data_IF_935401406292
#
_entry.id   IF_935401406292
#
_cell.length_a   1.000
_cell.length_b   1.000
_cell.length_c   1.000
_cell.angle_alpha   90.00
_cell.angle_beta   90.00
_cell.angle_gamma   90.00
#
_symmetry.space_group_name_H-M   'P 1'
#
loop_
_entity.id
_entity.type
_entity.pdbx_description
1 polymer ?
#
# COMPACT_ATOMS: atom_id res chain seq x y z
N UNK A 1 0.48 -57.99 -17.55
CA UNK A 1 -1.04 -57.91 -17.10
C UNK A 1 -1.47 -58.69 -18.23
N UNK A 2 -1.83 -59.87 -17.48
CA UNK A 2 -2.64 -61.46 -18.14
C UNK A 2 -3.86 -60.58 -19.32
N UNK A 3 -3.83 -61.89 -20.03
CA UNK A 3 -5.05 -61.86 -21.13
C UNK A 3 -6.77 -62.43 -20.26
N UNK A 4 -6.18 -62.59 -19.34
CA UNK A 4 -7.42 -62.43 -18.08
C UNK A 4 -7.91 -60.98 -17.82
N UNK A 5 -6.98 -59.82 -17.50
CA UNK A 5 -7.28 -59.04 -17.02
C UNK A 5 -7.99 -58.14 -18.35
N UNK A 6 -7.22 -58.17 -19.45
CA UNK A 6 -8.02 -57.08 -20.51
C UNK A 6 -9.36 -57.49 -21.20
N UNK A 7 -9.80 -59.00 -20.65
CA UNK A 7 -10.87 -59.48 -21.13
C UNK A 7 -11.90 -58.63 -20.04
N UNK A 8 -11.59 -58.64 -18.85
CA UNK A 8 -12.07 -58.10 -17.35
C UNK A 8 -12.77 -56.73 -17.83
N UNK A 9 -11.38 -55.91 -18.53
CA UNK A 9 -11.46 -54.53 -18.96
C UNK A 9 -12.80 -54.40 -20.14
N UNK A 10 -12.87 -55.17 -21.17
CA UNK A 10 -13.96 -54.77 -22.08
C UNK A 10 -15.36 -55.36 -21.39
N UNK A 11 -15.41 -56.07 -20.63
CA UNK A 11 -17.20 -56.30 -20.04
C UNK A 11 -17.67 -55.16 -18.95
N UNK A 12 -16.77 -53.80 -18.87
CA UNK A 12 -17.21 -52.93 -18.16
C UNK A 12 -18.02 -52.52 -18.55
N UNK A 13 -19.42 -51.67 -18.04
CA UNK A 13 -20.66 -50.90 -18.86
C UNK A 13 -19.80 -49.69 -18.92
N UNK A 14 -20.07 -49.39 -19.92
CA UNK A 14 -19.85 -47.94 -20.85
C UNK A 14 -20.67 -46.91 -20.20
N UNK A 15 -19.93 -45.78 -19.50
CA UNK A 15 -21.00 -44.56 -18.67
C UNK A 15 -22.06 -44.16 -19.10
N UNK A 16 -22.83 -44.05 -19.34
CA UNK A 16 -23.98 -43.35 -20.07
C UNK A 16 -23.65 -42.17 -20.16
N UNK A 17 -22.88 -41.22 -21.25
CA UNK A 17 -22.95 -40.18 -21.49
C UNK A 17 -23.99 -39.08 -21.35
N UNK A 18 -24.87 -39.34 -20.28
CA UNK A 18 -25.74 -37.98 -20.01
C UNK A 18 -25.34 -36.48 -20.21
N UNK A 19 -24.81 -35.80 -21.08
CA UNK A 19 -24.28 -34.60 -21.25
C UNK A 19 -25.73 -33.87 -20.79
N UNK A 20 -25.63 -33.31 -19.63
CA UNK A 20 -26.43 -32.55 -18.78
C UNK A 20 -25.54 -31.09 -18.64
N UNK A 21 -25.56 -30.01 -19.65
CA UNK A 21 -24.66 -29.26 -19.43
C UNK A 21 -25.28 -28.51 -18.49
N UNK A 22 -25.06 -28.46 -17.17
CA UNK A 22 -24.81 -27.57 -16.05
C UNK A 22 -24.85 -26.20 -16.86
N UNK A 23 -26.04 -25.58 -17.06
CA UNK A 23 -26.17 -23.91 -16.79
C UNK A 23 -25.53 -23.46 -15.48
N UNK A 24 -24.68 -23.23 -15.29
CA UNK A 24 -24.10 -22.56 -14.02
C UNK A 24 -24.89 -21.37 -14.47
N UNK A 25 -26.21 -21.25 -13.37
CA UNK A 25 -26.41 -20.13 -13.73
C UNK A 25 -25.42 -18.91 -12.67
N UNK A 26 -25.19 -17.86 -13.71
CA UNK A 26 -24.53 -16.74 -13.82
C UNK A 26 -25.59 -15.53 -13.37
N UNK A 27 -25.58 -15.55 -12.60
CA UNK A 27 -26.56 -13.65 -12.06
C UNK A 27 -26.19 -12.76 -12.77
N UNK A 28 -27.38 -12.67 -13.49
CA UNK A 28 -26.91 -10.82 -14.36
C UNK A 28 -25.79 -10.01 -13.21
N UNK A 29 -24.58 -9.85 -13.77
CA UNK A 29 -23.93 -8.91 -13.58
C UNK A 29 -24.22 -7.71 -13.67
N UNK A 30 -25.26 -7.09 -12.39
CA UNK A 30 -25.01 -5.63 -12.23
C UNK A 30 -23.80 -4.82 -12.12
N UNK A 31 -23.61 -3.93 -12.93
CA UNK A 31 -22.31 -2.96 -12.67
C UNK A 31 -22.76 -2.39 -11.01
N UNK A 32 -22.69 -2.75 -10.03
CA UNK A 32 -22.14 -2.01 -8.97
C UNK A 32 -20.91 -1.46 -8.96
N UNK A 33 -20.19 -0.98 -9.67
CA UNK A 33 -18.71 -0.35 -9.90
C UNK A 33 -18.56 1.08 -8.89
N UNK A 34 -20.07 1.87 -9.14
CA UNK A 34 -20.09 3.14 -8.17
C UNK A 34 -20.29 2.82 -6.92
N UNK A 35 -21.00 1.53 -6.51
CA UNK A 35 -21.61 1.32 -4.85
C UNK A 35 -20.24 0.70 -4.08
N UNK A 36 -19.14 0.36 -4.89
CA UNK A 36 -18.02 0.02 -4.41
C UNK A 36 -17.00 1.10 -3.84
N UNK A 37 -17.22 2.28 -4.95
CA UNK A 37 -16.11 3.58 -4.35
C UNK A 37 -17.11 4.14 -3.44
N UNK A 38 -18.21 4.31 -3.21
CA UNK A 38 -18.96 4.83 -2.01
C UNK A 38 -18.75 4.08 -0.80
N UNK A 39 -18.59 2.48 -0.82
CA UNK A 39 -18.61 1.74 0.26
C UNK A 39 -17.25 2.12 1.05
N UNK A 40 -16.12 1.86 0.23
CA UNK A 40 -14.94 2.39 0.43
C UNK A 40 -14.48 3.32 1.14
N UNK A 41 -14.99 5.01 1.04
CA UNK A 41 -14.89 6.09 1.18
C UNK A 41 -15.70 6.28 2.83
N UNK A 42 -16.68 5.17 3.11
CA UNK A 42 -17.30 4.89 4.59
C UNK A 42 -16.19 4.18 5.41
N UNK A 43 -15.00 3.80 5.06
CA UNK A 43 -13.68 3.16 5.98
C UNK A 43 -12.69 4.07 6.40
N UNK A 44 -12.85 4.78 5.57
CA UNK A 44 -11.37 6.07 5.84
C UNK A 44 -11.68 7.20 6.88
N UNK A 45 -12.92 7.83 7.37
CA UNK A 45 -13.66 8.70 7.94
C UNK A 45 -13.46 8.79 8.96
N UNK A 46 -12.96 7.58 10.18
CA UNK A 46 -13.18 7.57 11.69
C UNK A 46 -12.19 6.58 11.96
N UNK A 47 -10.57 6.42 11.40
CA UNK A 47 -9.84 5.35 11.75
C UNK A 47 -8.20 5.95 11.88
N UNK A 48 -8.30 7.26 11.31
CA UNK A 48 -7.10 8.07 11.44
C UNK A 48 -6.68 8.48 12.83
N UNK A 49 -6.35 7.63 14.20
CA UNK A 49 -6.19 8.30 14.99
C UNK A 49 -5.39 7.38 16.27
N UNK A 50 -4.23 6.54 15.94
CA UNK A 50 -2.68 6.54 16.76
C UNK A 50 -1.53 6.14 16.28
N UNK A 51 -0.55 7.02 16.18
CA UNK A 51 1.07 6.13 15.92
C UNK A 51 1.26 5.35 16.88
N UNK A 52 1.12 3.67 16.35
CA UNK A 52 1.53 2.78 17.21
C UNK A 52 2.78 2.57 17.38
N UNK A 53 3.46 3.37 18.52
CA UNK A 53 4.70 3.53 19.26
C UNK A 53 5.70 1.45 19.05
N UNK A 54 6.76 1.73 18.50
CA UNK A 54 7.59 0.50 18.78
C UNK A 54 8.51 1.05 19.72
N UNK A 55 9.12 0.19 20.04
CA UNK A 55 10.43 0.24 21.12
C UNK A 55 11.55 0.32 20.40
N UNK A 56 12.87 1.48 20.45
CA UNK A 56 13.91 1.03 20.42
C UNK A 56 14.67 0.66 21.42
N UNK A 57 15.68 -0.80 21.46
CA UNK A 57 17.12 -0.32 21.10
C UNK A 57 18.64 -1.58 20.47
N UNK A 58 19.51 -0.74 20.76
CA UNK A 58 19.90 -1.45 19.32
C UNK A 58 21.30 -2.32 19.36
N UNK A 59 21.52 -3.35 18.27
CA UNK A 59 23.41 -3.82 18.38
C UNK A 59 24.27 -2.99 17.25
N UNK A 60 25.50 -2.46 17.91
CA UNK A 60 26.01 -2.33 16.76
C UNK A 60 26.68 -3.34 15.62
N UNK A 61 27.00 -3.21 14.55
CA UNK A 61 28.30 -3.77 14.08
C UNK A 61 28.83 -2.80 12.93
N UNK A 62 30.35 -2.69 13.59
CA UNK A 62 31.41 -1.24 12.45
C UNK A 62 31.46 -2.04 11.16
N UNK A 63 31.61 -0.52 11.09
CA UNK A 63 32.23 -0.41 8.81
C UNK A 63 33.95 -0.02 9.20
N UNK A 64 34.53 -0.87 8.41
CA UNK A 64 35.60 -1.02 8.00
C UNK A 64 35.81 -0.53 6.65
N UNK A 65 36.95 0.64 6.51
CA UNK A 65 37.41 1.42 5.17
C UNK A 65 37.38 0.79 4.32
N UNK A 66 37.42 0.80 2.95
CA UNK A 66 38.37 0.39 2.27
C UNK A 66 38.20 1.56 0.89
N UNK A 67 39.35 2.22 1.44
CA UNK A 67 39.94 2.86 -0.36
C UNK A 67 39.63 2.99 -2.03
N UNK A 68 39.63 4.36 -2.59
CA UNK A 68 39.72 4.52 -3.63
C UNK A 68 41.11 4.24 -4.43
N UNK A 69 41.06 3.79 -5.47
CA UNK A 69 42.12 4.22 -6.61
C UNK A 69 41.56 4.39 -7.63
N UNK A 70 41.69 5.21 -8.58
CA UNK A 70 41.45 5.39 -9.95
C UNK A 70 42.22 4.48 -11.22
N UNK A 71 41.56 4.70 -12.40
CA UNK A 71 42.85 5.15 -13.49
C UNK A 71 41.95 4.83 -14.63
N UNK A 72 41.49 6.36 -15.11
CA UNK A 72 42.40 6.42 -16.60
C UNK A 72 41.02 5.71 -17.99
N UNK A 73 40.44 6.60 -18.54
CA UNK A 73 40.45 6.73 -20.07
C UNK A 73 41.32 5.92 -21.48
N UNK A 74 40.31 5.65 -22.42
CA UNK A 74 41.05 5.24 -23.47
C UNK A 74 39.83 5.18 -24.89
N UNK A 75 39.85 6.00 -25.30
CA UNK A 75 38.95 6.11 -26.45
C UNK A 75 39.06 5.64 -27.77
N UNK A 76 37.96 5.22 -28.96
CA UNK A 76 38.60 5.10 -30.10
C UNK A 76 37.30 4.74 -30.51
N UNK A 77 36.84 5.56 -31.68
CA UNK A 77 35.62 5.79 -32.68
C UNK A 77 35.77 5.33 -34.10
N UNK A 78 34.61 4.56 -34.43
CA UNK A 78 34.53 3.78 -35.77
C UNK A 78 33.31 3.93 -36.32
N UNK A 79 33.35 4.67 -37.53
CA UNK A 79 31.50 4.62 -38.10
C UNK A 79 31.21 4.04 -39.19
N UNK A 80 30.45 4.14 -39.10
CA UNK A 80 29.09 3.36 -40.58
C UNK A 80 29.47 2.30 -40.78
N UNK A 81 28.12 1.68 -41.01
CA UNK A 81 26.97 1.46 -42.03
C UNK A 81 25.75 0.81 -41.79
N UNK A 82 24.97 1.22 -42.60
CA UNK A 82 23.84 1.14 -42.87
C UNK A 82 23.06 -0.26 -43.59
N UNK A 83 22.32 -1.23 -43.18
CA UNK A 83 21.88 -1.86 -44.04
C UNK A 83 20.09 -2.22 -43.70
N UNK A 84 18.99 -1.96 -44.78
CA UNK A 84 17.59 -2.25 -44.25
C UNK A 84 17.68 -3.80 -44.27
N UNK A 85 16.52 -4.30 -43.40
CA UNK A 85 15.21 -5.19 -43.40
C UNK A 85 14.26 -5.07 -42.64
N UNK A 86 13.50 -5.52 -42.73
CA UNK A 86 11.96 -5.67 -42.24
C UNK A 86 11.95 -5.94 -41.00
N UNK A 87 10.59 -5.23 -40.66
CA UNK A 87 9.59 -4.86 -39.42
C UNK A 87 9.27 -5.74 -39.08
N UNK A 88 9.91 -6.66 -38.04
CA UNK A 88 8.83 -7.53 -36.89
C UNK A 88 7.66 -7.06 -35.88
N UNK A 89 7.02 -7.80 -35.89
CA UNK A 89 5.94 -7.71 -34.90
C UNK A 89 6.26 -6.56 -34.14
N UNK A 90 6.05 -5.75 -33.41
CA UNK A 90 6.08 -5.21 -32.17
C UNK A 90 5.14 -6.21 -30.99
N UNK A 91 6.50 -6.54 -30.09
CA UNK A 91 5.78 -7.53 -29.05
C UNK A 91 5.87 -6.65 -27.79
N UNK A 92 4.67 -6.68 -27.45
CA UNK A 92 4.09 -5.71 -26.39
C UNK A 92 4.69 -6.35 -25.22
N UNK A 93 5.22 -4.74 -24.21
CA UNK A 93 5.76 -4.81 -23.35
C UNK A 93 5.67 -5.61 -22.12
N UNK A 94 4.50 -6.08 -22.02
CA UNK A 94 3.85 -7.31 -21.15
C UNK A 94 4.51 -8.60 -21.50
N UNK A 95 5.69 -9.05 -22.22
CA UNK A 95 6.50 -10.10 -22.34
C UNK A 95 7.50 -10.36 -22.01
N UNK A 96 8.16 -8.82 -21.59
CA UNK A 96 9.60 -8.96 -21.26
C UNK A 96 9.88 -9.03 -19.60
N UNK A 97 8.76 -8.82 -18.65
CA UNK A 97 8.80 -9.21 -17.08
C UNK A 97 8.59 -10.56 -16.86
N UNK A 98 8.00 -11.17 -17.73
CA UNK A 98 8.28 -12.59 -17.26
C UNK A 98 9.57 -13.47 -17.63
N UNK A 99 10.00 -12.88 -18.78
CA UNK A 99 11.32 -13.56 -19.06
C UNK A 99 13.16 -13.00 -17.86
N UNK A 100 12.63 -12.19 -17.40
CA UNK A 100 13.60 -11.63 -16.31
C UNK A 100 13.88 -12.34 -15.53
N UNK A 101 13.17 -13.52 -15.05
CA UNK A 101 13.14 -14.55 -14.11
C UNK A 101 13.62 -16.10 -14.86
N UNK A 102 13.76 -16.09 -16.13
CA UNK A 102 14.53 -16.72 -16.67
C UNK A 102 15.78 -17.34 -15.97
N UNK A 103 15.86 -17.26 -14.98
CA UNK A 103 17.29 -18.41 -14.43
C UNK A 103 17.69 -19.57 -15.76
N UNK A 104 19.17 -19.16 -16.66
CA UNK A 104 19.37 -20.37 -17.42
C UNK A 104 19.71 -22.05 -16.61
N UNK A 105 19.58 -21.84 -15.75
CA UNK A 105 19.34 -22.79 -14.42
C UNK A 105 18.07 -23.20 -13.48
N UNK A 106 17.60 -24.25 -13.75
CA UNK A 106 16.78 -24.67 -12.94
C UNK A 106 16.95 -24.26 -11.29
N UNK A 107 16.27 -23.31 -10.26
CA UNK A 107 16.50 -23.34 -9.60
C UNK A 107 15.96 -24.73 -9.11
N UNK A 108 16.89 -25.00 -7.60
CA UNK A 108 15.95 -26.47 -6.51
C UNK A 108 15.39 -25.79 -5.75
N UNK A 109 14.20 -26.15 -5.80
CA UNK A 109 13.61 -25.37 -4.64
C UNK A 109 13.06 -26.76 -3.68
N UNK A 110 13.24 -26.23 -1.86
CA UNK A 110 12.75 -27.77 -0.96
C UNK A 110 11.24 -28.29 -1.81
N UNK A 111 11.40 -28.86 -1.00
CA UNK A 111 10.21 -29.64 -0.73
C UNK A 111 9.60 -28.88 -0.50
N UNK A 112 7.95 -29.47 -1.21
CA UNK A 112 6.79 -28.36 -0.53
C UNK A 112 6.56 -29.29 0.77
N UNK A 113 6.15 -27.97 1.72
CA UNK A 113 5.75 -28.80 3.05
C UNK A 113 3.79 -28.96 3.34
N UNK A 114 3.37 -30.09 3.85
CA UNK A 114 2.02 -30.18 4.42
C UNK A 114 1.64 -30.75 2.97
N UNK A 115 0.20 -31.13 2.88
CA UNK A 115 -0.75 -31.72 2.01
C UNK A 115 -1.40 -30.39 0.90
N UNK A 116 -1.85 -30.01 0.21
CA UNK A 116 -2.60 -28.84 -0.17
C UNK A 116 -3.59 -28.68 0.68
N UNK A 117 -4.40 -27.45 0.41
CA UNK A 117 -5.65 -27.56 1.20
C UNK A 117 -6.65 -27.97 0.31
N UNK A 118 -8.01 -27.86 0.53
CA UNK A 118 -9.03 -27.62 -0.17
C UNK A 118 -9.72 -26.83 -0.26
N UNK A 119 -10.72 -26.03 -1.50
CA UNK A 119 -10.98 -24.91 -1.42
C UNK A 119 -12.98 -25.55 -1.37
N UNK A 120 -13.58 -25.53 -0.49
CA UNK A 120 -14.89 -25.81 0.27
C UNK A 120 -15.89 -24.27 0.70
N UNK A 121 -17.07 -24.75 0.44
CA UNK A 121 -18.14 -23.86 1.19
C UNK A 121 -18.84 -24.23 2.27
N UNK A 122 -18.19 -23.68 3.44
CA UNK A 122 -19.01 -24.14 4.80
C UNK A 122 -20.09 -23.17 5.13
N UNK A 123 -21.23 -24.26 5.65
CA UNK A 123 -21.93 -23.08 6.74
C UNK A 123 -20.84 -22.58 8.03
N UNK A 124 -21.83 -21.31 8.13
CA UNK A 124 -21.41 -20.66 9.51
C UNK A 124 -21.73 -21.09 10.61
N UNK A 125 -22.46 -21.91 10.87
CA UNK A 125 -22.83 -22.85 11.97
C UNK A 125 -21.73 -24.15 12.27
N UNK A 126 -21.08 -24.45 11.33
CA UNK A 126 -20.12 -25.69 11.15
C UNK A 126 -18.63 -25.40 11.91
N UNK A 127 -18.50 -23.68 12.11
CA UNK A 127 -17.23 -23.46 11.89
C UNK A 127 -17.08 -22.80 13.08
N UNK A 128 -16.21 -23.20 14.18
CA UNK A 128 -15.50 -22.71 15.53
C UNK A 128 -14.41 -21.99 15.62
N UNK A 129 -14.16 -21.24 16.41
CA UNK A 129 -12.90 -20.19 17.09
C UNK A 129 -12.42 -20.92 18.14
N UNK A 130 -11.34 -20.62 17.99
CA UNK A 130 -10.10 -21.16 19.28
C UNK A 130 -9.94 -20.06 19.93
N UNK A 131 -10.03 -19.49 20.85
CA UNK A 131 -9.57 -18.64 21.88
C UNK A 131 -8.55 -18.67 22.55
N UNK A 132 -7.96 -19.92 22.73
CA UNK A 132 -6.23 -19.83 22.79
C UNK A 132 -5.60 -18.86 21.98
N UNK A 133 -5.44 -19.02 21.47
CA UNK A 133 -4.26 -17.90 20.66
C UNK A 133 -5.13 -16.59 19.62
N UNK A 134 -6.33 -16.84 19.02
CA UNK A 134 -7.01 -15.48 18.59
C UNK A 134 -7.39 -14.42 19.10
N UNK A 135 -7.79 -13.26 18.57
CA UNK A 135 -7.73 -11.70 19.15
C UNK A 135 -9.76 -12.00 19.68
N UNK A 136 -9.42 -11.21 20.68
CA UNK A 136 -10.90 -11.38 21.65
C UNK A 136 -11.86 -10.28 20.15
N UNK A 137 -12.96 -10.70 20.19
CA UNK A 137 -14.00 -10.04 19.27
C UNK A 137 -15.14 -9.01 20.33
N UNK A 138 -14.77 -9.13 21.77
CA UNK A 138 -15.63 -8.23 22.97
C UNK A 138 -15.30 -6.49 22.75
N UNK A 139 -13.71 -6.34 22.41
CA UNK A 139 -13.71 -4.85 22.25
C UNK A 139 -14.42 -3.94 21.27
N UNK A 140 -14.51 -2.78 21.43
CA UNK A 140 -15.56 -1.95 20.68
C UNK A 140 -15.03 -2.02 19.19
N UNK A 141 -13.75 -1.76 19.24
CA UNK A 141 -13.27 -2.21 17.58
C UNK A 141 -13.54 -3.36 16.80
N UNK A 142 -13.11 -4.37 17.44
CA UNK A 142 -13.63 -5.44 16.80
C UNK A 142 -15.46 -5.74 16.39
N UNK A 143 -16.05 -5.20 17.35
CA UNK A 143 -18.14 -5.19 17.54
C UNK A 143 -18.16 -4.50 16.28
N UNK A 144 -17.71 -3.18 16.68
CA UNK A 144 -17.98 -2.02 15.43
C UNK A 144 -17.31 -2.62 13.57
N UNK A 145 -16.36 -3.31 13.62
CA UNK A 145 -15.77 -3.80 12.08
C UNK A 145 -16.55 -5.27 11.97
N UNK A 146 -17.34 -5.51 12.85
CA UNK A 146 -18.25 -6.79 12.79
C UNK A 146 -19.92 -6.47 11.92
N UNK A 147 -20.00 -5.36 12.89
CA UNK A 147 -21.56 -4.51 12.71
C UNK A 147 -21.34 -3.91 11.10
N UNK A 148 -20.43 -3.48 10.90
CA UNK A 148 -19.90 -2.69 10.10
C UNK A 148 -19.61 -3.54 8.66
N UNK A 149 -19.03 -4.95 8.31
CA UNK A 149 -19.10 -5.88 7.72
C UNK A 149 -20.54 -6.38 7.76
N UNK A 150 -21.08 -6.48 8.37
CA UNK A 150 -22.83 -6.98 8.63
C UNK A 150 -23.47 -6.21 7.75
N UNK A 151 -23.64 -5.01 7.75
CA UNK A 151 -23.97 -3.98 7.77
C UNK A 151 -24.01 -3.57 5.61
N UNK A 152 -22.50 -4.04 5.33
CA UNK A 152 -21.96 -3.80 3.95
C UNK A 152 -21.54 -4.87 3.58
N UNK A 153 -22.16 -5.69 3.78
CA UNK A 153 -22.12 -7.24 3.20
C UNK A 153 -21.49 -7.68 1.83
N UNK A 154 -20.49 -7.61 0.87
CA UNK A 154 -20.24 -7.48 -0.31
C UNK A 154 -19.10 -9.16 -0.40
N UNK A 155 -19.86 -9.53 -1.65
CA UNK A 155 -18.87 -11.07 -1.80
C UNK A 155 -18.28 -10.90 -2.34
N UNK A 156 -17.72 -9.93 -3.37
CA UNK A 156 -16.76 -9.17 -3.55
C UNK A 156 -15.75 -9.01 -2.66
N UNK A 157 -15.96 -8.44 -1.22
CA UNK A 157 -14.61 -8.36 -0.04
C UNK A 157 -14.40 -9.45 0.34
N UNK A 158 -15.07 -10.86 0.09
CA UNK A 158 -15.13 -11.52 0.87
C UNK A 158 -14.45 -12.41 0.63
N UNK A 159 -12.98 -12.09 0.86
CA UNK A 159 -11.97 -13.54 0.88
C UNK A 159 -12.38 -14.58 1.63
N UNK A 160 -11.93 -16.07 1.19
CA UNK A 160 -11.69 -17.18 1.52
C UNK A 160 -11.66 -17.89 3.55
N UNK A 161 -11.62 -17.46 3.90
CA UNK A 161 -11.63 -18.13 5.39
C UNK A 161 -10.24 -19.06 5.45
N UNK A 162 -9.30 -19.04 6.52
CA UNK A 162 -8.55 -20.14 6.62
C UNK A 162 -9.05 -21.15 7.66
N UNK A 163 -8.79 -22.68 7.41
CA UNK A 163 -9.48 -23.24 8.29
C UNK A 163 -8.71 -24.56 8.53
N UNK A 164 -8.36 -24.83 10.11
CA UNK A 164 -8.13 -26.43 10.19
C UNK A 164 -8.91 -27.11 10.41
N UNK A 165 -8.93 -27.94 9.90
CA UNK A 165 -9.55 -29.88 9.76
C UNK A 165 -8.57 -30.25 10.89
N UNK A 166 -9.54 -30.42 12.25
CA UNK A 166 -9.16 -31.49 12.87
C UNK A 166 -9.10 -33.29 12.92
N UNK A 167 -9.00 -33.81 13.72
CA UNK A 167 -8.77 -35.03 13.42
C UNK A 167 -10.53 -35.76 13.86
N UNK A 168 -11.18 -35.43 14.61
CA UNK A 168 -12.06 -35.43 15.02
C UNK A 168 -13.59 -34.81 13.61
N UNK A 169 -12.67 -34.47 12.82
CA UNK A 169 -13.32 -33.86 11.72
C UNK A 169 -14.19 -32.70 11.92
N UNK A 170 -13.46 -32.05 12.89
CA UNK A 170 -14.09 -30.46 13.38
C UNK A 170 -13.43 -29.06 12.34
N UNK A 171 -14.08 -27.97 12.23
CA UNK A 171 -13.71 -27.30 11.76
C UNK A 171 -13.23 -25.56 12.19
N UNK A 172 -12.15 -25.44 12.41
CA UNK A 172 -11.60 -24.29 13.40
C UNK A 172 -10.86 -23.13 12.48
N UNK A 173 -11.46 -21.95 12.40
CA UNK A 173 -11.16 -20.93 11.74
C UNK A 173 -10.07 -20.38 12.42
N UNK A 174 -8.71 -20.38 11.66
CA UNK A 174 -7.44 -19.73 11.68
C UNK A 174 -7.46 -18.06 11.66
N UNK A 175 -8.00 -17.82 10.01
CA UNK A 175 -7.82 -16.40 9.92
C UNK A 175 -9.53 -15.88 9.71
N UNK A 176 -10.45 -14.93 9.96
CA UNK A 176 -11.32 -14.54 9.58
C UNK A 176 -12.53 -14.65 10.19
N UNK A 177 -11.93 -14.16 11.66
CA UNK A 177 -12.97 -14.46 12.82
C UNK A 177 -14.12 -12.87 12.46
N UNK A 178 -13.61 -12.05 11.99
CA UNK A 178 -14.78 -11.01 11.67
C UNK A 178 -15.85 -11.02 10.79
N UNK A 179 -15.07 -12.01 9.77
CA UNK A 179 -16.16 -12.21 8.46
C UNK A 179 -17.51 -13.48 9.11
N UNK A 180 -16.90 -14.44 9.75
CA UNK A 180 -17.67 -15.58 10.12
C UNK A 180 -18.89 -14.95 11.42
N UNK A 181 -18.18 -13.84 11.97
CA UNK A 181 -18.91 -13.12 12.93
C UNK A 181 -19.87 -12.28 12.54
N UNK A 182 -20.06 -11.75 11.35
CA UNK A 182 -20.44 -10.72 11.06
C UNK A 182 -21.54 -11.63 10.09
N UNK A 183 -21.42 -12.85 9.24
CA UNK A 183 -21.99 -13.60 8.45
C UNK A 183 -23.32 -14.56 9.75
N UNK A 184 -22.59 -14.87 10.62
CA UNK A 184 -23.52 -14.86 12.05
C UNK A 184 -24.20 -14.39 12.17
N UNK A 185 -24.24 -13.18 12.56
CA UNK A 185 -24.77 -11.54 12.55
C UNK A 185 -25.84 -11.88 11.94
N UNK A 186 -25.49 -11.27 10.60
CA UNK A 186 -26.69 -11.30 9.25
C UNK A 186 -27.83 -12.91 9.70
N UNK A 187 -27.55 -13.93 9.53
CA UNK A 187 -28.13 -14.59 9.52
C UNK A 187 -29.06 -15.45 8.29
N UNK A 188 -28.59 -14.37 7.65
CA UNK A 188 -28.84 -15.17 6.23
C UNK A 188 -27.64 -15.36 5.18
N UNK A 189 -26.57 -15.18 5.40
CA UNK A 189 -25.94 -16.11 4.81
C UNK A 189 -25.65 -17.52 4.56
N UNK A 190 -25.53 -18.36 3.91
CA UNK A 190 -25.77 -19.82 3.62
C UNK A 190 -24.40 -20.70 3.65
N UNK A 191 -23.69 -19.90 3.57
CA UNK A 191 -22.06 -20.05 3.35
C UNK A 191 -20.86 -19.53 3.38
N UNK A 192 -19.32 -19.53 3.69
CA UNK A 192 -19.02 -18.88 3.64
C UNK A 192 -17.63 -19.83 2.73
N UNK A 193 -16.58 -19.03 1.89
CA UNK A 193 -15.58 -19.71 1.30
C UNK A 193 -14.28 -19.91 2.04
N UNK A 194 -14.01 -21.42 1.94
CA UNK A 194 -13.20 -21.83 3.04
C UNK A 194 -11.88 -22.37 2.85
N UNK A 195 -10.48 -22.27 2.78
CA UNK A 195 -9.18 -22.64 2.20
C UNK A 195 -8.93 -24.18 3.92
N UNK A 196 -9.90 -25.10 3.00
CA UNK A 196 -9.56 -25.93 4.47
C UNK A 196 -8.30 -27.17 4.12
N UNK A 197 -7.07 -26.61 5.13
CA UNK A 197 -5.77 -27.29 5.55
C UNK A 197 -5.98 -28.49 7.11
N UNK A 198 -4.96 -29.42 7.15
CA UNK A 198 -4.84 -30.49 8.39
C UNK A 198 -3.49 -29.50 9.02
N UNK A 199 -3.34 -29.93 10.02
CA UNK A 199 -2.22 -29.12 11.30
C UNK A 199 -2.07 -30.35 12.23
N UNK A 200 -0.48 -30.55 12.37
CA UNK A 200 -0.36 -31.45 13.45
C UNK A 200 -0.91 -31.04 14.84
N UNK A 201 -1.35 -29.34 15.22
CA UNK A 201 -1.46 -29.21 16.28
C UNK A 201 -1.58 -28.21 16.83
N UNK A 202 -2.27 -27.54 17.49
CA UNK A 202 -3.14 -26.21 18.16
C UNK A 202 -1.48 -25.03 18.21
N UNK A 203 -0.39 -25.67 18.06
CA UNK A 203 0.61 -24.82 18.27
C UNK A 203 0.89 -24.26 16.71
N UNK A 204 0.72 -25.70 15.89
CA UNK A 204 0.58 -25.34 14.34
C UNK A 204 0.26 -24.27 14.06
N UNK A 205 -1.90 -24.35 14.35
CA UNK A 205 -2.47 -23.32 13.77
C UNK A 205 -2.32 -22.12 14.30
N UNK A 206 -1.91 -21.98 15.84
CA UNK A 206 -1.37 -20.75 16.38
C UNK A 206 -0.03 -20.28 15.25
N UNK A 207 0.86 -21.33 15.13
CA UNK A 207 2.23 -20.34 14.23
C UNK A 207 1.72 -19.61 12.97
N UNK A 208 0.85 -20.52 12.21
CA UNK A 208 -0.23 -19.91 10.80
C UNK A 208 -0.49 -18.83 11.10
N UNK A 209 -1.25 -18.72 12.31
CA UNK A 209 -2.07 -17.47 12.62
C UNK A 209 -1.14 -15.93 12.82
N UNK A 210 0.22 -16.53 13.46
CA UNK A 210 1.03 -15.30 13.46
C UNK A 210 1.40 -15.22 11.94
N UNK A 211 2.20 -16.07 11.46
CA UNK A 211 3.13 -16.10 10.25
C UNK A 211 1.63 -14.80 9.32
N UNK A 212 0.75 -16.01 9.42
CA UNK A 212 0.04 -15.07 8.40
C UNK A 212 -0.55 -13.49 9.05
N UNK A 213 -0.61 -12.61 9.64
CA UNK A 213 -0.38 -11.55 10.34
C UNK A 213 0.64 -10.76 10.37
N UNK A 214 1.86 -11.39 10.40
CA UNK A 214 2.99 -10.60 10.21
C UNK A 214 3.36 -10.43 8.73
N UNK A 215 3.01 -11.60 8.22
CA UNK A 215 3.58 -11.13 6.44
C UNK A 215 3.03 -10.72 5.51
N UNK A 216 1.57 -10.14 6.13
CA UNK A 216 0.73 -8.85 5.85
C UNK A 216 1.83 -7.53 5.66
N UNK A 217 2.16 -7.27 4.50
CA UNK A 217 3.11 -6.19 4.06
C UNK A 217 1.34 -5.27 4.18
N UNK A 218 1.47 -4.11 4.88
CA UNK A 218 0.38 -3.14 4.47
C UNK A 218 0.84 -2.51 2.81
N UNK A 219 -0.55 -2.18 2.67
CA UNK A 219 -0.02 -1.15 1.13
C UNK A 219 0.49 -0.01 1.62
N UNK A 220 0.98 0.50 1.00
CA UNK A 220 1.43 1.99 0.91
C UNK A 220 0.61 2.62 1.24
N UNK A 221 0.90 4.48 1.61
CA UNK A 221 0.05 5.10 1.45
C UNK A 221 0.49 5.76 0.06
N UNK A 222 1.43 5.60 -0.67
CA UNK A 222 1.21 6.03 -1.73
C UNK A 222 0.44 5.37 -2.65
N UNK A 223 0.55 4.35 -2.50
CA UNK A 223 0.16 3.34 -3.16
C UNK A 223 -1.39 3.08 -2.72
N UNK A 224 -1.71 3.52 -1.71
CA UNK A 224 -3.24 3.28 -1.46
C UNK A 224 -3.98 4.88 -2.34
N UNK A 225 -2.79 5.86 -2.70
CA UNK A 225 -3.50 7.12 -2.88
C UNK A 225 -3.55 6.90 -4.49
N UNK A 226 -2.56 5.85 -5.48
CA UNK A 226 -2.93 5.83 -6.75
C UNK A 226 -3.96 5.12 -6.89
N UNK A 227 -4.09 3.38 -6.18
CA UNK A 227 -5.75 2.91 -5.82
C UNK A 227 -6.78 3.89 -6.11
N UNK A 228 -6.47 4.82 -4.35
CA UNK A 228 -7.66 5.98 -4.57
C UNK A 228 -8.07 6.60 -5.96
N UNK A 229 -7.13 7.05 -6.91
CA UNK A 229 -7.06 7.61 -7.94
C UNK A 229 -7.72 7.22 -9.31
N UNK A 230 -7.27 6.20 -8.98
CA UNK A 230 -7.50 4.36 -10.23
C UNK A 230 -9.49 4.37 -9.97
N UNK A 231 -9.67 4.25 -8.79
CA UNK A 231 -11.14 4.41 -8.25
C UNK A 231 -12.26 5.96 -8.47
N UNK A 232 -11.50 6.62 -8.97
CA UNK A 232 -11.65 8.27 -9.10
C UNK A 232 -12.36 8.71 -8.35
N UNK A 233 -11.49 8.46 -6.96
CA UNK A 233 -12.10 9.26 -5.38
C UNK A 233 -11.50 11.27 -5.76
N UNK A 234 -12.48 11.09 -5.39
CA UNK A 234 -12.99 12.58 -5.60
C UNK A 234 -11.78 13.35 -4.15
N UNK A 235 -11.41 12.85 -3.38
CA UNK A 235 -10.72 13.80 -2.27
C UNK A 235 -9.27 13.04 -2.96
N UNK A 236 -8.46 12.17 -3.83
CA UNK A 236 -7.84 12.12 -4.77
C UNK A 236 -7.65 12.76 -5.69
N UNK A 237 -8.12 12.72 -6.68
CA UNK A 237 -8.47 13.33 -7.61
C UNK A 237 -8.40 15.18 -7.48
N UNK A 238 -9.07 15.98 -5.93
CA UNK A 238 -8.72 16.88 -5.59
C UNK A 238 -6.79 17.81 -5.26
N UNK A 239 -6.57 16.39 -5.31
CA UNK A 239 -5.28 16.57 -4.66
C UNK A 239 -4.33 16.25 -5.86
N UNK A 240 -4.89 15.66 -6.54
CA UNK A 240 -3.84 15.66 -8.15
C UNK A 240 -4.11 16.99 -8.88
N UNK A 241 -5.03 17.53 -8.34
CA UNK A 241 -5.12 18.74 -9.29
C UNK A 241 -4.44 20.18 -8.44
N UNK A 242 -4.79 20.08 -7.15
CA UNK A 242 -3.73 20.84 -6.42
C UNK A 242 -2.26 20.71 -6.62
N UNK A 243 -1.95 19.70 -6.63
CA UNK A 243 -0.54 19.49 -6.79
C UNK A 243 -0.04 19.65 -8.00
N UNK A 244 -0.88 19.03 -9.57
CA UNK A 244 -0.50 19.46 -10.89
C UNK A 244 -0.64 21.43 -11.18
N UNK A 245 -1.46 21.97 -10.54
CA UNK A 245 -1.62 23.26 -10.26
C UNK A 245 -0.50 24.29 -9.97
N UNK A 246 0.01 23.69 -9.15
CA UNK A 246 1.39 23.79 -8.15
C UNK A 246 2.60 23.83 -9.30
N UNK A 247 2.57 23.00 -10.38
CA UNK A 247 3.40 22.56 -11.27
C UNK A 247 3.71 21.52 -10.69
N UNK A 248 3.43 20.68 -9.57
CA UNK A 248 4.29 19.58 -8.62
C UNK A 248 3.62 18.25 -9.43
N UNK A 249 4.21 17.10 -8.68
CA UNK A 249 3.99 15.91 -9.49
C UNK A 249 4.17 14.88 -8.34
N UNK A 250 3.25 13.93 -8.02
CA UNK A 250 3.16 12.84 -7.16
C UNK A 250 3.79 11.61 -7.71
N UNK A 251 4.87 11.20 -6.98
CA UNK A 251 5.84 10.22 -6.98
C UNK A 251 5.13 9.02 -7.10
N UNK A 252 5.78 7.59 -7.54
CA UNK A 252 5.80 6.03 -8.08
C UNK A 252 6.78 5.70 -6.56
N UNK A 253 6.93 6.77 -6.18
CA UNK A 253 8.71 6.08 -5.21
C UNK A 253 8.53 6.34 -3.70
N UNK A 254 8.52 5.50 -2.40
CA UNK A 254 7.96 6.06 -1.36
C UNK A 254 9.65 6.38 -1.26
N UNK A 255 10.95 6.04 -1.74
CA UNK A 255 12.30 6.66 -1.79
C UNK A 255 12.59 7.68 -2.13
N UNK A 256 12.87 8.93 -1.57
CA UNK A 256 13.00 10.16 -1.43
C UNK A 256 14.47 10.27 -2.78
N UNK A 257 15.52 9.22 -2.03
CA UNK A 257 16.47 9.36 -3.62
C UNK A 257 16.00 9.25 -4.90
N UNK A 258 14.92 8.23 -5.29
CA UNK A 258 14.38 7.94 -6.41
C UNK A 258 13.54 9.02 -7.10
N UNK A 259 13.49 10.17 -5.96
CA UNK A 259 12.61 11.13 -7.10
C UNK A 259 13.46 12.20 -7.97
N UNK A 260 12.58 12.82 -8.87
CA UNK A 260 12.65 13.29 -9.80
C UNK A 260 12.45 14.70 -9.49
N UNK A 261 12.82 15.99 -9.93
CA UNK A 261 12.57 17.17 -9.44
C UNK A 261 11.43 17.64 -9.59
N UNK A 262 10.69 17.95 -8.51
CA UNK A 262 9.43 18.59 -8.29
C UNK A 262 8.54 17.49 -7.78
N UNK A 263 8.72 15.80 -7.73
CA UNK A 263 8.45 14.50 -7.48
C UNK A 263 7.83 14.96 -5.77
N UNK A 264 6.66 14.77 -5.27
CA UNK A 264 6.21 14.60 -3.68
C UNK A 264 5.21 13.52 -3.82
N UNK A 265 5.81 12.89 -2.46
CA UNK A 265 4.49 11.55 -1.79
C UNK A 265 4.03 11.34 -0.43
N UNK A 266 3.60 13.34 -0.13
CA UNK A 266 2.77 13.19 1.32
C UNK A 266 1.32 13.66 1.03
N UNK A 267 0.76 13.02 0.42
CA UNK A 267 -0.04 13.16 -0.33
C UNK A 267 -1.13 13.22 1.13
N UNK A 268 -1.11 12.15 1.95
CA UNK A 268 -2.41 12.32 3.42
C UNK A 268 -1.62 13.36 4.26
N UNK A 269 -0.58 14.15 4.30
CA UNK A 269 -0.52 15.37 5.03
C UNK A 269 -1.72 16.65 4.02
N UNK A 270 -1.77 16.80 2.63
CA UNK A 270 -1.97 17.67 1.42
C UNK A 270 -3.74 17.17 2.26
N UNK A 271 -4.28 15.98 1.90
CA UNK A 271 -5.72 15.36 2.30
C UNK A 271 -6.27 16.07 3.63
N UNK A 272 -5.40 16.15 4.67
CA UNK A 272 -5.23 16.72 5.97
C UNK A 272 -5.99 17.97 6.44
N UNK A 273 -4.83 19.06 5.60
CA UNK A 273 -4.60 20.37 5.04
C UNK A 273 -5.87 20.80 4.70
N UNK A 274 -6.12 19.89 3.76
CA UNK A 274 -7.75 20.27 2.86
C UNK A 274 -8.96 20.26 3.92
N UNK A 275 -8.87 19.28 4.89
CA UNK A 275 -10.01 19.13 5.02
C UNK A 275 -10.05 20.37 6.62
N UNK A 276 -8.67 20.69 7.52
CA UNK A 276 -8.77 21.29 8.15
C UNK A 276 -8.68 22.94 8.22
N UNK A 277 -7.86 23.28 6.68
CA UNK A 277 -7.61 24.47 6.98
C UNK A 277 -7.96 25.43 5.51
N UNK A 278 -8.62 24.28 4.60
CA UNK A 278 -9.42 24.18 3.52
C UNK A 278 -7.83 24.34 2.03
N UNK A 279 -9.20 24.40 0.91
CA UNK A 279 -7.92 24.18 -0.55
C UNK A 279 -6.73 25.19 -0.48
N UNK A 280 -7.33 26.45 -0.49
CA UNK A 280 -6.55 27.66 -0.62
C UNK A 280 -5.13 27.53 0.29
N UNK A 281 -5.01 27.10 1.44
CA UNK A 281 -3.82 26.80 2.04
C UNK A 281 -3.06 25.74 1.90
N UNK A 282 -3.63 24.74 1.69
CA UNK A 282 -3.12 23.70 0.37
C UNK A 282 -2.20 23.93 -0.87
N UNK A 283 -3.00 25.01 -1.93
CA UNK A 283 -2.50 25.93 -2.78
C UNK A 283 -1.57 26.37 -2.51
N UNK A 284 -1.51 27.50 -1.57
CA UNK A 284 -0.29 28.47 -1.68
C UNK A 284 0.86 27.94 -1.11
N UNK A 285 0.63 26.91 0.14
CA UNK A 285 1.58 26.09 0.65
C UNK A 285 2.96 25.18 -0.47
N UNK A 286 1.95 24.89 -1.41
CA UNK A 286 2.34 23.69 -2.64
C UNK A 286 2.99 24.59 -3.66
N UNK A 287 2.64 25.93 -4.12
CA UNK A 287 2.77 26.70 -5.09
C UNK A 287 4.02 27.62 -4.23
N UNK A 288 4.15 27.50 -2.81
CA UNK A 288 5.51 28.41 -2.43
C UNK A 288 6.86 27.04 -2.85
N UNK A 289 6.55 26.09 -2.50
CA UNK A 289 7.68 25.26 -2.48
C UNK A 289 7.85 24.74 -3.98
N UNK A 290 7.08 24.53 -4.77
CA UNK A 290 7.05 23.92 -6.53
C UNK A 290 8.11 25.61 -6.98
N UNK A 291 7.73 26.89 -6.77
CA UNK A 291 8.70 28.05 -7.25
C UNK A 291 9.66 28.42 -6.40
N UNK A 292 9.55 27.82 -5.10
CA UNK A 292 11.15 27.99 -4.34
C UNK A 292 12.46 27.10 -5.11
N UNK A 293 11.61 25.88 -5.33
CA UNK A 293 12.89 25.39 -5.53
C UNK A 293 12.51 24.05 -6.95
N UNK A 294 12.98 25.16 -8.27
CA UNK A 294 12.37 24.68 -9.89
C UNK A 294 13.93 24.17 -9.76
N UNK A 295 13.90 22.83 -10.32
CA UNK A 295 14.53 21.90 -10.65
C UNK A 295 15.13 20.60 -9.85
N UNK A 296 14.73 21.25 -8.59
CA UNK A 296 15.60 20.45 -6.93
C UNK A 296 14.79 19.09 -7.33
N UNK A 297 15.35 18.26 -6.17
CA UNK A 297 14.26 17.36 -5.98
C UNK A 297 13.51 17.76 -4.50
N UNK A 298 12.99 17.87 -4.11
CA UNK A 298 12.28 18.41 -3.20
C UNK A 298 11.86 17.88 -2.17
N UNK A 299 13.29 16.73 -1.52
CA UNK A 299 13.45 16.01 -0.36
C UNK A 299 12.84 16.87 0.96
N UNK A 300 12.17 16.61 2.17
CA UNK A 300 11.70 16.99 3.19
C UNK A 300 10.31 17.79 2.55
N UNK A 301 10.20 18.03 1.71
CA UNK A 301 8.85 18.63 1.35
C UNK A 301 7.85 18.65 2.28
N UNK A 302 7.16 17.42 2.91
CA UNK A 302 6.17 16.89 3.94
C UNK A 302 6.52 17.67 5.09
N UNK A 303 7.58 17.70 5.62
CA UNK A 303 7.94 18.69 6.57
C UNK A 303 7.97 19.99 6.49
N UNK A 304 8.02 20.55 4.95
CA UNK A 304 8.43 22.04 4.58
C UNK A 304 6.80 22.60 4.56
N UNK A 305 6.16 21.17 3.63
CA UNK A 305 4.44 22.08 3.88
C UNK A 305 3.80 22.19 4.99
N UNK A 306 4.02 21.08 6.38
CA UNK A 306 3.52 21.48 7.41
C UNK A 306 3.98 22.40 7.75
N UNK A 307 5.30 22.80 7.57
CA UNK A 307 5.44 24.34 8.68
C UNK A 307 5.34 25.46 7.56
N UNK A 308 4.94 25.61 6.56
CA UNK A 308 4.08 26.68 5.67
C UNK A 308 3.03 26.40 6.09
N UNK A 309 2.11 25.65 6.48
CA UNK A 309 0.66 25.46 6.22
C UNK A 309 0.65 25.80 7.89
N UNK A 310 1.78 25.82 8.62
CA UNK A 310 1.70 26.01 10.12
C UNK A 310 1.44 27.85 10.11
N UNK A 311 2.22 28.25 9.69
CA UNK A 311 2.50 29.39 9.39
C UNK A 311 1.42 30.37 8.58
N UNK A 312 1.06 30.18 7.65
CA UNK A 312 -0.11 30.56 7.12
C UNK A 312 -1.80 30.63 7.85
N UNK A 313 -1.60 29.19 8.48
CA UNK A 313 -2.58 29.41 9.30
C UNK A 313 -2.92 30.38 11.04
N UNK A 314 -1.47 30.38 11.17
CA UNK A 314 -1.53 31.47 12.19
C UNK A 314 0.14 32.61 11.85
N UNK A 315 -0.45 33.40 10.94
CA UNK A 315 0.92 34.32 10.74
C UNK A 315 1.26 35.27 11.39
N UNK A 316 2.63 35.88 11.65
CA UNK A 316 3.05 36.56 12.46
C UNK A 316 2.03 38.32 12.11
N UNK A 317 2.28 39.01 12.99
CA UNK A 317 2.07 40.13 12.67
C UNK A 317 2.74 41.00 11.78
N UNK A 318 2.12 41.73 10.97
CA UNK A 318 2.56 42.44 9.56
C UNK A 318 3.34 41.24 8.68
N UNK A 319 2.32 39.64 8.36
CA UNK A 319 2.89 39.03 7.49
C UNK A 319 2.83 39.40 6.13
N UNK A 320 3.83 39.39 5.92
CA UNK A 320 4.38 39.25 4.57
C UNK A 320 4.49 37.86 3.53
N UNK A 321 3.36 38.00 2.65
CA UNK A 321 3.63 36.58 1.72
C UNK A 321 4.90 36.41 0.84
N UNK A 322 5.68 37.51 0.00
CA UNK A 322 6.66 37.69 -0.64
C UNK A 322 7.93 37.45 0.33
N UNK A 323 7.85 38.55 1.65
CA UNK A 323 9.30 38.02 2.58
C UNK A 323 8.95 36.37 2.85
N UNK A 324 7.89 36.09 2.84
CA UNK A 324 7.79 34.59 3.76
C UNK A 324 8.67 33.75 2.47
N UNK A 325 8.05 33.86 1.24
CA UNK A 325 8.53 33.34 0.07
C UNK A 325 10.37 33.09 -0.13
N UNK A 326 10.59 34.51 0.00
CA UNK A 326 12.24 35.01 0.22
C UNK A 326 12.89 33.86 1.56
N UNK A 327 12.20 33.95 2.53
CA UNK A 327 12.34 33.04 3.56
C UNK A 327 12.65 31.57 3.35
N UNK A 328 12.05 31.37 2.40
CA UNK A 328 12.16 29.71 2.06
C UNK A 328 13.09 29.42 1.13
N UNK A 329 13.29 30.72 0.21
CA UNK A 329 14.59 30.43 -0.69
C UNK A 329 16.06 30.50 -0.12
N UNK A 330 15.79 31.01 1.17
CA UNK A 330 17.35 31.38 1.95
C UNK A 330 17.96 29.68 1.63
N UNK A 331 17.27 28.70 1.60
CA UNK A 331 17.78 27.37 1.90
C UNK A 331 17.19 26.24 0.73
N UNK A 332 18.34 25.48 -0.12
CA UNK A 332 17.97 24.89 -0.82
C UNK A 332 16.92 23.63 -0.07
N UNK A 333 16.02 22.48 -0.93
CA UNK A 333 15.33 21.62 -0.26
C UNK A 333 15.71 20.53 0.46
N UNK A 334 16.90 20.62 0.09
CA UNK A 334 18.32 19.80 0.81
C UNK A 334 18.65 20.16 2.05
N UNK A 335 18.88 21.60 2.25
CA UNK A 335 19.53 22.49 3.54
C UNK A 335 18.42 22.25 4.37
N UNK A 336 17.33 22.63 3.80
CA UNK A 336 15.93 22.51 4.73
C UNK A 336 15.96 21.25 5.99
N UNK A 337 16.73 20.03 5.29
CA UNK A 337 16.96 18.78 5.77
C UNK A 337 17.69 19.23 7.41
N UNK A 338 18.51 20.17 7.31
CA UNK A 338 19.90 20.39 8.68
C UNK A 338 18.84 20.68 9.78
N UNK A 339 18.08 21.36 9.86
CA UNK A 339 16.63 21.81 11.12
C UNK A 339 16.04 20.78 11.41
N UNK A 340 16.14 19.16 10.61
CA UNK A 340 15.44 18.07 11.22
C UNK A 340 16.52 16.84 11.62
N UNK A 341 17.28 17.08 11.98
CA UNK A 341 18.68 16.61 12.30
C UNK A 341 17.88 16.01 13.80
N UNK A 342 17.97 14.47 13.98
CA UNK A 342 17.84 14.38 15.25
C UNK A 342 16.19 14.16 15.76
N UNK A 343 15.19 14.70 14.77
CA UNK A 343 14.10 14.59 14.97
C UNK A 343 13.19 13.71 14.28
N UNK A 344 12.73 13.09 15.07
CA UNK A 344 11.30 11.89 15.08
C UNK A 344 9.75 12.60 15.11
N UNK A 345 9.03 11.98 13.86
CA UNK A 345 7.39 12.33 13.47
C UNK A 345 7.29 13.56 12.90
N UNK A 346 6.39 13.86 12.43
CA UNK A 346 5.82 14.66 11.56
C UNK A 346 5.50 16.04 11.72
N UNK A 347 4.81 15.99 12.92
CA UNK A 347 4.34 17.08 13.66
C UNK A 347 5.60 18.35 14.31
N UNK A 348 6.52 17.39 15.05
CA UNK A 348 7.58 18.34 15.90
C UNK A 348 8.57 18.74 14.51
N UNK A 349 8.44 17.78 13.79
CA UNK A 349 9.56 18.07 11.86
C UNK A 349 8.75 19.38 11.44
N UNK A 350 7.33 19.36 11.33
CA UNK A 350 6.69 20.46 10.88
C UNK A 350 6.87 21.76 11.88
N UNK A 351 6.42 21.86 13.11
CA UNK A 351 7.14 22.64 14.16
C UNK A 351 8.60 23.49 13.98
N UNK A 352 9.39 22.17 13.88
CA UNK A 352 11.16 23.09 13.59
C UNK A 352 11.20 24.02 12.35
N UNK A 353 10.70 23.84 10.93
CA UNK A 353 10.64 24.31 10.08
C UNK A 353 9.73 25.41 10.20
N UNK A 354 8.79 25.48 11.23
CA UNK A 354 7.79 26.97 11.05
C UNK A 354 8.76 27.78 11.95
N UNK A 355 9.41 26.90 12.76
CA UNK A 355 10.74 28.17 13.54
C UNK A 355 11.74 28.80 12.66
N UNK A 356 12.28 27.79 11.90
CA UNK A 356 13.03 28.14 11.11
C UNK A 356 13.07 28.93 10.03
N UNK A 357 11.43 28.78 9.26
CA UNK A 357 10.67 29.91 8.61
C UNK A 357 10.48 31.17 8.84
N UNK A 358 10.22 31.24 10.34
CA UNK A 358 10.07 32.14 11.09
C UNK A 358 11.54 33.27 11.26
N UNK A 359 12.64 32.40 11.40
CA UNK A 359 13.89 32.69 11.65
C UNK A 359 14.64 33.34 10.63
N UNK A 360 14.24 32.96 9.46
CA UNK A 360 14.63 33.28 8.17
C UNK A 360 13.75 34.68 8.15
N UNK A 361 12.53 34.61 7.88
CA UNK A 361 11.43 35.66 7.63
C UNK A 361 12.17 36.95 8.18
N UNK A 362 12.68 36.69 9.81
CA UNK A 362 13.21 37.88 10.14
C UNK A 362 14.47 38.47 9.99
N UNK A 363 15.62 37.73 9.52
CA UNK A 363 16.39 38.14 9.10
C UNK A 363 16.34 38.55 7.69
N UNK A 364 15.61 38.28 6.83
CA UNK A 364 14.84 38.69 5.53
C UNK A 364 14.60 40.26 5.68
N UNK A 365 13.64 40.31 6.99
CA UNK A 365 13.28 42.34 6.68
C UNK A 365 14.95 42.78 7.61
N UNK A 366 15.73 42.05 8.57
CA UNK A 366 16.61 42.75 8.69
C UNK A 366 17.87 43.27 7.32
N UNK A 367 18.03 42.41 6.53
CA UNK A 367 18.81 42.81 5.40
C UNK A 367 17.76 43.75 4.63
N UNK A 368 16.73 44.07 4.71
CA UNK A 368 15.84 44.94 4.12
C UNK A 368 16.27 46.09 4.51
N UNK A 369 16.66 46.71 5.84
CA UNK A 369 16.55 47.98 6.55
C UNK A 369 18.13 48.24 6.31
N UNK A 370 18.92 47.15 6.03
CA UNK A 370 20.55 47.34 6.49
C UNK A 370 20.88 47.60 4.92
N UNK A 371 20.37 47.28 3.58
CA UNK A 371 20.56 47.62 2.51
C UNK A 371 20.11 48.97 2.32
#
# INVERSE_FOLDING_TARGET
>A
MDERDRKACRDLPKPKQTVAVAEADVAPRDDDTDDITRRIRGVDSKLAGSPRKSPAEPQKTAISEHDLSSKELGGLTRVSTAASTSRKPQKTEVSDVINAYASTSPRKWPKALGNPPSIENRNPSELHLDDSYQRSTDNGASTALIKRIANGWDWRMCLPLVVSKRDDGSLWVIDGQHRLAAAKMRGDIPFLPCCVGVFGSVADEAAMFVAMNRARKPMNRLDDFHAALAASDAEAIEILDLVSEAGLTISRNTSSTAWKPGEIAFTASIASTVRKHGRQVASAALTNIAEAFPGQRVVHSGSIFLGLVKVLVSPPEGFDPDRMFQALMRYSAEDWGTFLTGLKGGDTRAAAIRDALLMAYDEVAADEVAG
#
